data_IF_289639482895
#
_entry.id   IF_289639482895
#
_cell.length_a   1.000
_cell.length_b   1.000
_cell.length_c   1.000
_cell.angle_alpha   90.00
_cell.angle_beta   90.00
_cell.angle_gamma   90.00
#
_symmetry.space_group_name_H-M   'P 1'
#
loop_
_entity.id
_entity.type
_entity.pdbx_description
1 polymer ?
#
# COMPACT_ATOMS: atom_id res chain seq x y z
N UNK A 1 -34.47 -13.21 -28.65
CA UNK A 1 -34.13 -15.13 -29.04
C UNK A 1 -32.75 -15.03 -29.77
N UNK A 2 -32.27 -16.15 -29.86
CA UNK A 2 -31.08 -15.61 -29.89
C UNK A 2 -31.02 -15.60 -31.55
N UNK A 3 -29.87 -15.05 -32.15
CA UNK A 3 -29.53 -14.33 -33.18
C UNK A 3 -30.27 -13.64 -33.42
N UNK A 4 -30.97 -12.59 -32.67
CA UNK A 4 -31.86 -11.40 -32.94
C UNK A 4 -30.67 -9.98 -33.18
N UNK A 5 -31.13 -9.20 -34.13
CA UNK A 5 -30.12 -8.14 -34.18
C UNK A 5 -31.18 -6.93 -33.66
N UNK A 6 -31.36 -6.32 -32.55
CA UNK A 6 -32.02 -4.74 -32.48
C UNK A 6 -30.78 -3.19 -32.83
N UNK A 7 -31.43 -2.94 -33.55
CA UNK A 7 -30.57 -1.58 -34.41
C UNK A 7 -31.66 -0.55 -33.46
N UNK A 8 -30.99 0.13 -33.08
CA UNK A 8 -31.12 1.48 -32.73
C UNK A 8 -30.76 3.03 -33.62
N UNK A 9 -31.95 3.63 -33.61
CA UNK A 9 -31.69 5.45 -34.44
C UNK A 9 -30.67 6.19 -33.21
N UNK A 10 -30.48 7.25 -34.56
CA UNK A 10 -29.59 8.41 -33.79
C UNK A 10 -30.08 8.77 -32.06
N UNK A 11 -29.65 8.60 -31.20
CA UNK A 11 -29.89 9.42 -29.94
C UNK A 11 -30.76 8.29 -29.24
N UNK A 12 -30.82 7.20 -29.43
CA UNK A 12 -32.00 6.44 -29.23
C UNK A 12 -31.10 5.30 -27.85
N UNK A 13 -32.35 4.72 -27.08
CA UNK A 13 -32.07 4.25 -25.73
C UNK A 13 -33.09 2.99 -25.51
N UNK A 14 -32.33 1.76 -24.93
CA UNK A 14 -33.22 1.23 -24.12
C UNK A 14 -32.88 1.38 -22.67
N UNK A 15 -34.37 1.61 -22.01
CA UNK A 15 -34.73 1.50 -20.31
C UNK A 15 -35.37 0.39 -19.90
N UNK A 16 -34.50 -0.78 -19.18
CA UNK A 16 -35.03 -1.56 -18.43
C UNK A 16 -35.41 -1.08 -17.21
N UNK A 17 -37.50 -1.13 -17.22
CA UNK A 17 -37.60 -0.93 -15.86
C UNK A 17 -38.16 -2.50 -15.08
N UNK A 18 -38.47 -3.64 -15.88
CA UNK A 18 -38.84 -4.89 -15.60
C UNK A 18 -37.49 -5.44 -15.43
N UNK A 19 -37.65 -7.05 -16.46
CA UNK A 19 -36.70 -8.16 -16.62
C UNK A 19 -36.24 -7.78 -18.13
N UNK A 20 -35.63 -7.93 -18.54
CA UNK A 20 -34.49 -8.51 -19.46
C UNK A 20 -33.97 -10.42 -20.05
N UNK A 21 -34.11 -10.52 -20.25
CA UNK A 21 -33.38 -12.34 -20.75
C UNK A 21 -33.12 -12.22 -22.08
N UNK A 22 -31.61 -11.47 -22.52
CA UNK A 22 -31.51 -11.51 -23.67
C UNK A 22 -30.33 -12.81 -23.84
N UNK A 23 -30.33 -14.11 -23.93
CA UNK A 23 -29.76 -15.04 -23.95
C UNK A 23 -29.47 -15.83 -25.22
N UNK A 24 -28.24 -15.47 -26.48
CA UNK A 24 -28.06 -16.29 -27.29
C UNK A 24 -27.32 -17.49 -26.84
N UNK A 25 -26.67 -17.90 -28.00
CA UNK A 25 -25.17 -19.19 -28.27
C UNK A 25 -23.89 -18.59 -28.80
N UNK A 26 -22.87 -19.94 -28.65
CA UNK A 26 -21.95 -19.43 -29.34
C UNK A 26 -21.92 -19.24 -30.84
N UNK A 27 -23.01 -19.54 -31.31
CA UNK A 27 -23.27 -19.68 -33.03
C UNK A 27 -24.35 -18.65 -33.07
N UNK A 28 -25.09 -18.14 -32.43
CA UNK A 28 -26.61 -17.50 -32.39
C UNK A 28 -26.38 -16.44 -31.16
N UNK A 29 -25.26 -15.57 -31.70
CA UNK A 29 -25.32 -14.58 -30.67
C UNK A 29 -26.39 -13.37 -30.73
N UNK A 30 -26.66 -12.50 -29.57
CA UNK A 30 -28.06 -11.26 -29.66
C UNK A 30 -27.00 -9.91 -29.89
N UNK A 31 -27.33 -9.42 -30.86
CA UNK A 31 -26.38 -7.96 -31.58
C UNK A 31 -27.43 -6.90 -30.71
N UNK A 32 -26.93 -5.81 -30.41
CA UNK A 32 -27.84 -4.30 -30.14
C UNK A 32 -26.64 -3.81 -30.52
N UNK A 33 -27.38 -2.89 -31.38
CA UNK A 33 -26.12 -2.13 -32.82
C UNK A 33 -26.72 -0.75 -32.91
N UNK A 34 -26.12 0.29 -34.32
CA UNK A 34 -26.28 1.45 -34.60
C UNK A 34 -27.25 0.72 -35.96
N UNK A 35 -28.42 1.73 -36.32
CA UNK A 35 -29.59 1.42 -37.38
C UNK A 35 -28.56 2.29 -38.47
N UNK A 36 -27.13 2.86 -38.43
CA UNK A 36 -27.02 3.35 -39.79
C UNK A 36 -25.81 1.96 -40.54
N UNK A 37 -26.10 2.51 -42.03
CA UNK A 37 -25.26 1.52 -42.78
C UNK A 37 -23.21 1.33 -42.71
N UNK A 38 -23.15 2.47 -42.40
CA UNK A 38 -21.56 3.00 -41.72
C UNK A 38 -21.79 3.25 -40.09
N UNK A 39 -21.26 2.52 -39.14
CA UNK A 39 -22.09 3.00 -37.31
C UNK A 39 -20.64 3.61 -37.03
N UNK A 40 -20.83 4.62 -36.35
CA UNK A 40 -19.52 5.21 -35.35
C UNK A 40 -20.04 5.23 -33.95
N UNK A 41 -18.62 5.29 -33.36
CA UNK A 41 -19.11 5.11 -31.53
C UNK A 41 -20.25 6.44 -31.46
N UNK A 42 -20.95 6.37 -30.28
CA UNK A 42 -22.21 6.71 -29.75
C UNK A 42 -22.86 7.13 -30.87
N UNK A 43 -23.56 6.37 -31.71
CA UNK A 43 -24.47 6.33 -32.77
C UNK A 43 -25.51 6.02 -31.63
N UNK A 44 -25.64 5.56 -30.61
CA UNK A 44 -27.28 5.59 -29.63
C UNK A 44 -26.52 5.51 -28.56
N UNK A 45 -27.51 6.00 -27.57
CA UNK A 45 -27.04 6.43 -25.88
C UNK A 45 -26.31 4.64 -24.87
N UNK A 46 -27.48 4.33 -24.88
CA UNK A 46 -27.32 2.84 -23.71
C UNK A 46 -28.23 2.27 -23.73
N UNK A 47 -27.75 0.82 -22.98
CA UNK A 47 -28.96 0.31 -22.05
C UNK A 47 -28.58 0.33 -20.68
N UNK A 48 -29.92 0.68 -19.92
CA UNK A 48 -29.85 0.97 -18.63
C UNK A 48 -31.05 0.37 -18.24
N UNK A 49 -30.22 -0.28 -17.06
CA UNK A 49 -30.93 -1.21 -16.00
C UNK A 49 -31.54 0.18 -15.11
N UNK A 50 -32.53 -0.33 -14.85
CA UNK A 50 -33.60 0.87 -13.72
C UNK A 50 -34.48 0.71 -12.89
N UNK A 51 -34.47 -1.01 -12.42
CA UNK A 51 -35.53 -1.85 -11.78
C UNK A 51 -35.03 -2.42 -11.19
N UNK A 52 -35.29 -3.29 -10.12
CA UNK A 52 -34.53 -4.32 -8.84
C UNK A 52 -34.80 -5.50 -9.44
N UNK A 53 -35.13 -5.75 -10.75
CA UNK A 53 -35.27 -7.37 -11.75
C UNK A 53 -34.00 -7.61 -11.59
N UNK A 54 -33.77 -9.12 -11.61
CA UNK A 54 -33.10 -9.66 -12.24
C UNK A 54 -32.72 -10.04 -13.91
N UNK A 55 -31.38 -8.90 -14.31
CA UNK A 55 -31.58 -9.49 -15.55
C UNK A 55 -30.11 -10.12 -16.08
N UNK A 56 -30.15 -10.99 -17.13
CA UNK A 56 -29.25 -11.64 -18.08
C UNK A 56 -29.25 -11.30 -19.32
N UNK A 57 -27.77 -10.96 -19.93
CA UNK A 57 -27.64 -10.89 -20.63
C UNK A 57 -26.23 -11.94 -21.45
N UNK A 58 -26.49 -12.91 -22.66
CA UNK A 58 -25.71 -14.18 -22.73
C UNK A 58 -25.45 -14.13 -23.63
N UNK A 59 -24.15 -14.11 -24.28
CA UNK A 59 -23.88 -14.07 -25.82
C UNK A 59 -24.24 -13.14 -26.32
N UNK A 60 -24.04 -12.01 -25.88
CA UNK A 60 -24.66 -10.12 -26.25
C UNK A 60 -23.51 -9.72 -26.85
N UNK A 61 -23.67 -8.91 -28.49
CA UNK A 61 -22.98 -8.10 -28.71
C UNK A 61 -23.97 -6.34 -28.21
N UNK A 62 -22.78 -5.74 -27.97
CA UNK A 62 -23.44 -3.94 -27.25
C UNK A 62 -22.13 -3.49 -28.32
N UNK A 63 -22.72 -2.61 -29.41
CA UNK A 63 -22.00 -2.35 -30.27
C UNK A 63 -22.35 -0.99 -30.43
N UNK A 64 -21.37 0.02 -30.95
CA UNK A 64 -21.34 1.02 -31.30
C UNK A 64 -22.55 2.85 -30.29
N UNK A 65 -22.53 2.35 -29.04
CA UNK A 65 -23.04 2.50 -27.84
C UNK A 65 -22.25 3.83 -27.57
N UNK A 66 -22.63 4.22 -26.00
CA UNK A 66 -22.02 5.13 -25.19
C UNK A 66 -21.85 6.67 -25.52
N UNK A 67 -23.48 7.05 -26.61
CA UNK A 67 -23.24 7.98 -27.22
C UNK A 67 -24.24 9.42 -26.02
N UNK A 68 -24.26 10.38 -26.48
CA UNK A 68 -24.67 12.13 -25.47
C UNK A 68 -24.20 11.92 -23.85
N UNK A 69 -24.03 12.86 -24.26
CA UNK A 69 -23.40 13.26 -22.33
C UNK A 69 -22.17 13.02 -21.81
N UNK A 70 -21.51 13.56 -20.93
CA UNK A 70 -20.30 13.25 -20.19
C UNK A 70 -20.35 12.32 -19.65
N UNK A 71 -21.37 11.35 -19.02
CA UNK A 71 -21.21 10.42 -18.35
C UNK A 71 -22.16 9.44 -18.96
N UNK A 72 -22.32 9.17 -20.33
CA UNK A 72 -23.03 7.85 -20.70
C UNK A 72 -22.15 6.82 -20.91
N UNK A 73 -22.41 5.39 -21.08
CA UNK A 73 -21.54 4.14 -21.38
C UNK A 73 -22.41 3.31 -21.98
N UNK A 74 -21.75 2.30 -23.01
CA UNK A 74 -22.63 1.19 -23.74
C UNK A 74 -23.57 0.55 -22.83
N UNK A 75 -23.61 -0.17 -21.53
CA UNK A 75 -24.43 0.01 -20.25
C UNK A 75 -24.16 1.06 -19.07
N UNK A 76 -25.37 1.18 -18.63
CA UNK A 76 -25.65 2.09 -17.02
C UNK A 76 -26.41 0.59 -16.33
N UNK A 77 -25.79 0.48 -15.14
CA UNK A 77 -26.33 -0.19 -13.57
C UNK A 77 -26.53 0.82 -12.74
N UNK A 78 -28.00 1.16 -12.88
CA UNK A 78 -28.36 1.95 -12.03
C UNK A 78 -28.94 1.50 -10.86
N UNK A 79 -30.09 0.82 -11.10
CA UNK A 79 -30.98 -0.10 -10.25
C UNK A 79 -31.17 -1.35 -11.17
N UNK A 80 -30.84 -2.52 -9.79
CA UNK A 80 -31.14 -3.87 -10.54
C UNK A 80 -30.00 -4.64 -10.65
N UNK A 81 -30.23 -6.42 -10.77
CA UNK A 81 -28.90 -7.11 -10.54
C UNK A 81 -28.89 -7.72 -12.51
N UNK A 82 -27.45 -7.67 -12.31
CA UNK A 82 -27.43 -7.97 -13.75
C UNK A 82 -26.85 -9.82 -13.83
N UNK A 83 -26.66 -10.75 -14.77
CA UNK A 83 -26.31 -11.69 -14.43
C UNK A 83 -25.20 -11.59 -16.55
N UNK A 84 -24.06 -11.25 -16.93
CA UNK A 84 -23.48 -11.08 -17.70
C UNK A 84 -22.30 -11.65 -18.23
N UNK A 85 -22.45 -12.86 -19.32
CA UNK A 85 -21.35 -13.82 -19.43
C UNK A 85 -21.31 -14.24 -21.06
N UNK A 86 -19.91 -14.08 -21.09
CA UNK A 86 -19.75 -14.73 -22.94
C UNK A 86 -20.17 -13.41 -23.64
N UNK A 87 -20.42 -12.62 -23.27
CA UNK A 87 -20.81 -10.84 -24.21
C UNK A 87 -19.79 -9.81 -23.97
N UNK A 88 -19.99 -9.31 -25.64
CA UNK A 88 -19.04 -8.09 -25.69
C UNK A 88 -19.44 -6.44 -25.59
N UNK A 89 -18.63 -5.88 -25.44
CA UNK A 89 -18.80 -4.38 -25.56
C UNK A 89 -17.85 -3.62 -26.49
N UNK A 90 -18.18 -3.24 -27.61
CA UNK A 90 -17.09 -2.72 -28.45
C UNK A 90 -17.93 -1.20 -29.06
N UNK A 91 -17.02 -0.39 -29.16
CA UNK A 91 -17.37 0.92 -29.97
C UNK A 91 -18.03 2.14 -29.23
N UNK A 92 -17.93 2.15 -27.81
CA UNK A 92 -18.27 2.82 -27.10
C UNK A 92 -17.89 3.97 -26.97
N UNK A 93 -18.50 5.45 -27.20
CA UNK A 93 -18.11 6.70 -27.07
C UNK A 93 -17.65 7.03 -25.99
N UNK A 94 -17.93 6.87 -25.14
CA UNK A 94 -17.30 6.68 -24.01
C UNK A 94 -17.04 5.36 -22.68
N UNK A 95 -17.04 4.87 -21.48
CA UNK A 95 -16.58 4.09 -21.30
C UNK A 95 -18.08 2.32 -21.46
N UNK A 96 -17.52 1.31 -21.55
CA UNK A 96 -18.21 -0.08 -21.37
C UNK A 96 -19.23 0.12 -20.23
N UNK A 97 -18.85 -0.20 -19.43
CA UNK A 97 -19.98 -0.27 -18.24
C UNK A 97 -20.02 1.22 -17.05
N UNK A 98 -21.17 1.68 -16.63
CA UNK A 98 -20.97 2.11 -15.91
C UNK A 98 -22.09 2.05 -14.79
N UNK A 99 -21.49 1.67 -13.50
CA UNK A 99 -22.36 1.36 -12.13
C UNK A 99 -22.19 2.48 -11.43
N UNK A 100 -23.76 2.68 -10.86
CA UNK A 100 -24.02 3.41 -10.14
C UNK A 100 -23.81 3.14 -8.33
N UNK A 101 -23.79 4.10 -7.31
CA UNK A 101 -23.96 3.77 -6.33
C UNK A 101 -25.51 3.24 -5.44
N UNK A 102 -26.39 3.35 -6.61
CA UNK A 102 -27.97 3.00 -6.59
C UNK A 102 -28.05 1.02 -6.87
N UNK A 103 -26.66 0.67 -7.39
CA UNK A 103 -27.12 -0.26 -7.82
C UNK A 103 -26.62 -1.81 -7.23
N UNK A 104 -27.33 -2.57 -7.51
CA UNK A 104 -27.27 -4.31 -6.42
C UNK A 104 -25.75 -4.74 -6.80
N UNK A 105 -25.43 -4.23 -8.04
CA UNK A 105 -24.28 -4.86 -8.82
C UNK A 105 -24.17 -6.35 -9.78
N UNK A 106 -23.04 -6.98 -10.35
CA UNK A 106 -23.39 -8.10 -11.20
C UNK A 106 -23.56 -9.48 -9.88
N UNK A 107 -24.40 -10.27 -10.53
CA UNK A 107 -25.08 -11.27 -10.20
C UNK A 107 -23.73 -12.64 -10.69
N UNK A 108 -23.11 -11.95 -11.79
CA UNK A 108 -22.19 -12.83 -12.04
C UNK A 108 -22.03 -11.86 -13.91
N UNK A 109 -20.27 -12.69 -13.83
CA UNK A 109 -19.91 -11.15 -14.83
C UNK A 109 -18.00 -11.72 -14.92
N UNK A 110 -18.59 -12.68 -16.11
CA UNK A 110 -17.96 -13.77 -16.56
C UNK A 110 -17.15 -13.87 -18.05
N UNK A 111 -16.06 -14.11 -18.36
CA UNK A 111 -15.60 -14.41 -20.07
C UNK A 111 -16.22 -13.14 -20.73
N UNK A 112 -16.67 -11.46 -20.30
CA UNK A 112 -17.05 -10.47 -21.17
C UNK A 112 -15.91 -10.09 -21.80
N UNK A 113 -15.89 -9.19 -22.76
CA UNK A 113 -14.53 -8.63 -23.94
C UNK A 113 -15.19 -7.28 -23.67
N UNK A 114 -14.27 -6.71 -23.04
CA UNK A 114 -15.15 -4.86 -23.35
C UNK A 114 -13.25 -4.63 -24.26
N UNK A 115 -13.53 -3.40 -25.16
CA UNK A 115 -12.37 -3.14 -26.02
C UNK A 115 -12.97 -1.69 -27.25
N UNK A 116 -11.73 -1.47 -27.38
CA UNK A 116 -12.63 -0.35 -28.67
C UNK A 116 -13.18 1.14 -27.40
N UNK A 117 -13.38 1.53 -26.86
CA UNK A 117 -14.10 2.36 -25.76
C UNK A 117 -13.27 3.58 -25.46
N UNK A 118 -13.88 4.56 -25.84
CA UNK A 118 -13.19 5.98 -25.62
C UNK A 118 -12.78 6.62 -24.26
N UNK A 119 -13.14 5.42 -23.30
CA UNK A 119 -12.98 5.72 -22.01
C UNK A 119 -12.34 4.45 -21.14
N UNK A 120 -12.89 4.48 -19.87
CA UNK A 120 -12.54 2.94 -19.25
C UNK A 120 -13.56 1.72 -19.80
N UNK A 121 -12.92 0.41 -19.45
CA UNK A 121 -13.37 -0.38 -19.61
C UNK A 121 -15.19 -0.22 -18.14
N UNK A 122 -14.66 -0.41 -17.44
CA UNK A 122 -15.70 -0.26 -16.77
C UNK A 122 -15.60 1.12 -15.22
N UNK A 123 -16.71 2.08 -14.90
CA UNK A 123 -16.54 2.58 -14.14
C UNK A 123 -17.52 2.33 -12.53
N UNK A 124 -16.92 1.67 -11.27
CA UNK A 124 -17.61 1.37 -10.36
C UNK A 124 -17.25 1.65 -9.10
N UNK A 125 -18.14 1.86 -7.99
CA UNK A 125 -17.91 2.00 -6.79
C UNK A 125 -17.30 0.73 -6.34
N UNK A 126 -16.24 1.22 -5.10
CA UNK A 126 -15.18 -0.05 -4.63
C UNK A 126 -16.10 -1.43 -3.81
N UNK A 127 -17.13 -1.00 -3.72
CA UNK A 127 -18.06 -1.80 -2.76
C UNK A 127 -18.93 -2.78 -3.98
N UNK A 128 -18.21 -2.80 -5.11
CA UNK A 128 -19.21 -4.51 -6.06
C UNK A 128 -17.97 -4.59 -6.74
N UNK A 129 -16.51 -4.18 -7.21
CA UNK A 129 -15.86 -4.57 -7.30
C UNK A 129 -15.29 -6.05 -8.05
N UNK A 130 -15.36 -6.55 -6.86
CA UNK A 130 -15.93 -8.36 -5.85
C UNK A 130 -16.80 -9.08 -6.59
N UNK A 131 -17.60 -8.59 -7.76
CA UNK A 131 -18.67 -8.90 -8.48
C UNK A 131 -17.94 -9.51 -9.65
N UNK A 132 -16.72 -8.89 -10.34
CA UNK A 132 -16.28 -8.82 -11.37
C UNK A 132 -15.32 -10.39 -11.44
N UNK A 133 -15.77 -11.15 -11.95
CA UNK A 133 -16.04 -12.82 -12.21
C UNK A 133 -14.24 -12.61 -13.02
N UNK A 134 -14.26 -13.93 -13.48
CA UNK A 134 -12.96 -14.20 -13.73
C UNK A 134 -13.19 -14.71 -15.33
N UNK A 135 -11.99 -14.54 -16.40
CA UNK A 135 -11.82 -14.55 -17.79
C UNK A 135 -12.44 -14.02 -18.59
N UNK A 136 -12.45 -12.54 -18.01
CA UNK A 136 -12.62 -10.91 -18.63
C UNK A 136 -11.67 -10.39 -19.32
N UNK A 137 -11.85 -10.38 -20.28
CA UNK A 137 -11.09 -9.18 -21.36
C UNK A 137 -11.23 -8.33 -21.42
N UNK A 138 -10.41 -7.18 -20.76
CA UNK A 138 -10.76 -5.82 -20.73
C UNK A 138 -9.54 -5.61 -21.72
N UNK A 139 -9.55 -4.25 -22.67
CA UNK A 139 -8.69 -3.95 -23.56
C UNK A 139 -8.54 -2.09 -23.54
N UNK A 140 -9.16 -1.53 -22.92
CA UNK A 140 -9.57 -0.13 -22.69
C UNK A 140 -8.33 0.50 -21.61
N UNK A 141 -8.38 1.95 -21.02
CA UNK A 141 -7.97 2.66 -20.23
C UNK A 141 -7.99 2.10 -18.60
N UNK A 142 -8.52 0.69 -18.55
CA UNK A 142 -9.22 -0.07 -17.15
C UNK A 142 -10.43 0.27 -16.73
N UNK A 143 -10.38 -0.16 -15.05
CA UNK A 143 -11.15 -0.57 -14.45
C UNK A 143 -11.22 0.93 -13.64
N UNK A 144 -11.85 2.07 -13.22
CA UNK A 144 -11.86 3.42 -12.94
C UNK A 144 -12.92 2.92 -11.57
N UNK A 145 -12.41 3.05 -10.21
CA UNK A 145 -12.60 2.85 -8.79
C UNK A 145 -12.96 3.96 -8.33
N UNK A 146 -14.20 4.39 -8.63
CA UNK A 146 -15.05 5.67 -7.75
C UNK A 146 -14.45 6.04 -6.33
N UNK A 147 -14.51 7.24 -6.49
CA UNK A 147 -14.21 7.86 -4.60
C UNK A 147 -15.81 6.74 -3.99
N UNK A 148 -15.24 6.03 -2.41
CA UNK A 148 -15.94 5.75 -1.91
C UNK A 148 -15.63 4.29 -0.94
N UNK A 149 -16.08 3.92 -0.16
CA UNK A 149 -16.38 3.38 0.60
C UNK A 149 -16.49 1.74 -0.03
N UNK A 150 -15.34 0.41 0.52
CA UNK A 150 -15.57 -1.14 0.37
C UNK A 150 -15.90 -1.19 1.39
N UNK A 151 -17.13 -1.86 1.88
CA UNK A 151 -17.93 -2.13 3.71
C UNK A 151 -18.45 -3.68 3.31
N UNK A 152 -17.97 -4.64 1.93
CA UNK A 152 -17.96 -6.05 2.33
C UNK A 152 -17.50 -6.71 3.52
N UNK A 153 -17.48 -7.98 4.16
CA UNK A 153 -17.50 -8.35 5.42
C UNK A 153 -16.22 -9.17 5.32
N UNK A 154 -16.07 -9.82 4.16
CA UNK A 154 -14.42 -10.57 3.54
C UNK A 154 -14.61 -10.89 1.82
N UNK A 155 -13.89 -10.02 0.69
CA UNK A 155 -15.03 -10.27 -0.08
C UNK A 155 -13.14 -9.95 -1.27
N UNK A 156 -12.99 -10.09 -1.91
CA UNK A 156 -11.60 -10.43 -2.81
C UNK A 156 -12.31 -9.67 -4.35
N UNK A 157 -11.24 -8.99 -4.97
CA UNK A 157 -10.97 -7.73 -5.88
C UNK A 157 -9.74 -8.59 -7.02
N UNK A 158 -10.54 -9.25 -7.87
CA UNK A 158 -10.15 -10.50 -8.53
C UNK A 158 -9.29 -9.68 -9.51
N UNK A 159 -8.05 -10.44 -10.24
CA UNK A 159 -7.10 -10.26 -11.39
C UNK A 159 -7.63 -10.02 -12.64
N UNK A 160 -7.75 -8.96 -13.13
CA UNK A 160 -8.22 -8.26 -14.40
C UNK A 160 -7.25 -8.25 -15.77
N UNK A 161 -7.09 -8.13 -16.60
CA UNK A 161 -6.36 -8.21 -17.91
C UNK A 161 -5.50 -6.39 -17.75
N UNK A 162 -6.32 -5.98 -16.98
CA UNK A 162 -5.81 -4.37 -16.98
C UNK A 162 -6.01 -3.70 -15.25
N UNK A 163 -5.37 -2.82 -15.06
CA UNK A 163 -5.24 -1.96 -13.58
C UNK A 163 -6.91 -1.59 -13.29
N UNK A 164 -6.74 -1.92 -11.79
CA UNK A 164 -7.81 -0.97 -11.39
C UNK A 164 -7.27 0.50 -10.93
N UNK A 165 -7.96 1.65 -11.38
CA UNK A 165 -7.86 2.59 -11.27
C UNK A 165 -8.09 3.47 -10.02
N UNK A 166 -7.80 3.73 -8.92
CA UNK A 166 -8.45 4.61 -7.94
C UNK A 166 -8.08 6.60 -8.57
N UNK A 167 -10.00 6.77 -8.57
CA UNK A 167 -9.87 7.96 -9.10
C UNK A 167 -9.63 8.86 -7.84
N UNK A 168 -9.85 9.17 -7.22
CA UNK A 168 -9.60 10.06 -5.90
C UNK A 168 -9.57 9.44 -4.41
N UNK A 169 -10.51 8.27 -3.62
CA UNK A 169 -10.05 7.50 -2.76
C UNK A 169 -11.05 6.72 -2.34
N UNK A 170 -10.45 5.16 -1.95
CA UNK A 170 -11.20 4.31 -1.12
C UNK A 170 -11.33 4.13 0.04
N UNK A 171 -12.18 3.85 1.11
CA UNK A 171 -12.27 3.56 2.37
C UNK A 171 -12.46 2.13 2.74
N UNK A 172 -11.93 1.23 3.39
CA UNK A 172 -12.26 0.24 3.63
C UNK A 172 -12.42 -0.15 4.95
N UNK A 173 -13.75 -0.76 5.28
CA UNK A 173 -14.45 -0.64 6.85
C UNK A 173 -15.16 -2.09 6.43
N UNK A 174 -14.10 -2.88 5.99
CA UNK A 174 -14.53 -4.71 5.77
C UNK A 174 -13.37 -5.12 5.46
N UNK A 175 -13.30 -6.67 4.84
CA UNK A 175 -12.04 -7.55 4.80
C UNK A 175 -11.83 -7.59 3.09
N UNK A 176 -10.48 -6.36 2.84
CA UNK A 176 -10.87 -6.59 1.43
C UNK A 176 -9.50 -7.63 1.15
N UNK A 177 -9.50 -8.75 0.19
CA UNK A 177 -8.53 -9.64 -0.28
C UNK A 177 -8.19 -8.78 -1.84
N UNK A 178 -6.99 -8.21 -2.21
CA UNK A 178 -6.25 -8.47 -3.45
C UNK A 178 -5.56 -9.77 -3.80
N UNK A 179 -6.07 -10.37 -5.39
CA UNK A 179 -5.87 -11.52 -5.75
C UNK A 179 -4.27 -11.11 -6.34
N UNK A 180 -3.55 -11.91 -6.47
CA UNK A 180 -2.14 -12.26 -7.08
C UNK A 180 -2.25 -12.03 -8.01
N UNK A 181 -1.08 -11.02 -8.41
CA UNK A 181 -0.84 -10.52 -10.32
C UNK A 181 -1.61 -9.20 -10.07
N UNK A 182 -2.36 -8.54 -9.41
CA UNK A 182 -3.47 -7.56 -9.64
C UNK A 182 -2.49 -6.57 -9.40
N UNK A 183 -3.13 -5.23 -10.40
CA UNK A 183 -2.44 -3.83 -10.59
C UNK A 183 -3.57 -2.98 -9.87
N UNK A 184 -3.04 -2.61 -8.66
CA UNK A 184 -3.43 -1.18 -8.04
C UNK A 184 -3.14 0.04 -8.45
N UNK A 185 -3.26 0.73 -9.61
CA UNK A 185 -2.81 2.60 -9.51
C UNK A 185 -4.12 3.14 -9.20
N UNK A 186 -3.28 4.45 -8.76
CA UNK A 186 -3.73 5.82 -8.42
C UNK A 186 -3.09 7.14 -9.34
N UNK A 187 -4.46 7.79 -9.70
CA UNK A 187 -4.62 9.03 -10.01
C UNK A 187 -3.99 10.03 -9.29
N UNK A 188 -3.74 11.65 -9.65
CA UNK A 188 -2.87 12.14 -8.86
C UNK A 188 -3.94 12.55 -7.93
N UNK A 189 -2.90 12.48 -6.68
CA UNK A 189 -3.49 12.22 -5.21
C UNK A 189 -4.41 11.68 -4.41
N UNK A 190 -4.55 10.80 -5.53
CA UNK A 190 -5.49 9.26 -4.99
C UNK A 190 -4.36 8.92 -3.74
N UNK A 191 -5.57 8.50 -2.82
CA UNK A 191 -5.22 7.48 -1.81
C UNK A 191 -5.99 6.15 -1.23
N UNK A 192 -5.74 5.21 -0.29
CA UNK A 192 -6.68 4.14 0.13
C UNK A 192 -6.36 3.92 1.53
N UNK A 193 -7.46 4.33 2.57
CA UNK A 193 -7.93 4.33 3.95
C UNK A 193 -8.36 2.98 4.21
N UNK A 194 -7.57 2.46 5.26
CA UNK A 194 -8.10 0.96 6.34
C UNK A 194 -8.53 1.08 7.30
N UNK A 195 -9.57 0.98 7.68
CA UNK A 195 -10.37 1.07 9.09
C UNK A 195 -10.64 2.41 8.93
N UNK A 196 -11.22 2.89 10.02
CA UNK A 196 -11.22 4.80 10.42
C UNK A 196 -12.11 4.58 12.23
N UNK A 197 -11.79 5.52 13.03
CA UNK A 197 -12.23 5.32 14.14
C UNK A 197 -12.79 3.77 15.02
N UNK A 198 -13.69 3.86 15.61
CA UNK A 198 -14.41 2.55 16.01
C UNK A 198 -15.22 1.52 14.79
N UNK A 199 -14.52 1.60 13.59
CA UNK A 199 -14.54 0.78 12.20
C UNK A 199 -13.74 0.29 11.75
N UNK A 200 -13.40 -0.98 12.36
CA UNK A 200 -12.12 -1.43 11.60
C UNK A 200 -12.26 -1.84 10.07
N UNK A 201 -10.86 -2.36 9.66
CA UNK A 201 -11.22 -2.66 8.59
C UNK A 201 -9.48 -3.30 8.00
N UNK A 202 -9.51 -3.86 7.05
CA UNK A 202 -8.57 -5.01 6.55
C UNK A 202 -7.80 -5.27 5.28
N UNK A 203 -6.81 -4.88 4.88
CA UNK A 203 -6.46 -5.09 3.61
C UNK A 203 -5.56 -6.24 3.40
N UNK A 204 -5.60 -7.41 2.71
CA UNK A 204 -5.22 -8.25 3.05
C UNK A 204 -4.53 -8.80 1.05
N UNK A 205 -3.38 -8.14 0.69
CA UNK A 205 -2.60 -7.99 -0.16
C UNK A 205 -1.57 -9.16 -0.37
N UNK A 206 -1.69 -10.42 -0.61
CA UNK A 206 -0.61 -11.49 -0.61
C UNK A 206 -0.20 -11.82 -2.56
N UNK A 207 0.38 -11.34 -2.56
CA UNK A 207 0.51 -11.69 -4.17
C UNK A 207 1.64 -12.97 -4.08
N UNK A 208 2.10 -13.76 -4.57
CA UNK A 208 3.19 -14.28 -4.74
C UNK A 208 4.86 -13.84 -5.41
N UNK A 209 6.20 -14.73 -5.82
CA UNK A 209 7.32 -14.50 -6.19
C UNK A 209 7.12 -13.94 -7.62
N UNK A 210 6.02 -14.94 -8.18
CA UNK A 210 5.90 -14.80 -9.59
C UNK A 210 5.14 -13.73 -10.25
N UNK A 211 3.79 -13.74 -9.37
CA UNK A 211 2.45 -12.58 -9.33
C UNK A 211 2.36 -12.09 -8.03
N UNK A 212 3.70 -10.67 -8.17
CA UNK A 212 3.14 -9.84 -7.12
C UNK A 212 2.06 -8.86 -7.39
N UNK A 213 1.65 -8.39 -6.15
CA UNK A 213 0.72 -7.31 -6.24
C UNK A 213 1.30 -5.36 -6.26
N UNK A 214 0.47 -5.01 -7.25
CA UNK A 214 1.54 -3.79 -7.82
C UNK A 214 0.82 -2.62 -6.98
N UNK A 215 1.01 -1.87 -6.38
CA UNK A 215 0.19 -0.46 -6.05
C UNK A 215 1.39 1.00 -6.42
N UNK A 216 0.46 1.96 -7.86
CA UNK A 216 1.76 2.73 -8.44
C UNK A 216 0.82 3.67 -8.89
N UNK A 217 1.59 4.90 -9.29
CA UNK A 217 0.87 6.01 -10.25
C UNK A 217 0.26 5.40 -11.11
N UNK A 218 -0.95 5.61 -11.60
CA UNK A 218 -1.48 5.87 -12.76
C UNK A 218 -1.00 6.90 -14.51
N UNK A 219 -0.23 7.51 -13.95
CA UNK A 219 0.00 8.39 -14.59
C UNK A 219 0.78 7.93 -15.63
N UNK A 220 0.91 8.62 -17.15
CA UNK A 220 1.64 8.12 -18.25
C UNK A 220 3.30 8.07 -18.09
N UNK A 221 4.24 9.74 -17.61
CA UNK A 221 4.81 9.68 -16.93
C UNK A 221 4.71 9.64 -15.45
N UNK A 222 5.60 8.38 -14.44
CA UNK A 222 5.36 8.11 -13.73
C UNK A 222 6.63 9.03 -12.31
N UNK A 223 6.03 9.83 -11.14
CA UNK A 223 6.88 10.82 -10.55
C UNK A 223 6.81 10.63 -8.99
N UNK A 224 7.92 10.44 -8.02
CA UNK A 224 7.44 10.61 -6.82
C UNK A 224 6.41 11.49 -6.23
N UNK A 225 5.56 11.25 -6.04
CA UNK A 225 4.36 11.72 -4.93
C UNK A 225 3.71 12.09 -5.92
N UNK A 226 3.26 11.45 -6.71
CA UNK A 226 1.92 11.32 -8.13
C UNK A 226 0.95 10.68 -7.41
N UNK A 227 0.73 10.03 -6.19
CA UNK A 227 -0.46 9.60 -5.39
C UNK A 227 0.21 9.87 -3.84
N UNK A 228 -0.79 9.86 -2.98
CA UNK A 228 -0.95 10.18 -1.57
C UNK A 228 -0.31 9.02 -0.73
N UNK A 229 -0.83 8.00 -0.31
CA UNK A 229 -1.06 7.22 0.61
C UNK A 229 -1.92 6.09 0.72
N UNK A 230 -0.85 4.94 1.47
CA UNK A 230 -1.61 3.23 2.23
C UNK A 230 -1.95 3.45 3.39
N UNK A 231 -2.88 4.16 3.54
CA UNK A 231 -2.94 5.00 5.52
C UNK A 231 -4.12 3.53 6.30
N UNK A 232 -3.30 3.32 7.24
CA UNK A 232 -4.09 1.97 8.25
C UNK A 232 -4.65 3.10 9.63
N UNK A 233 -5.91 3.27 9.74
CA UNK A 233 -6.13 3.96 10.65
C UNK A 233 -6.20 2.67 12.23
N UNK A 234 -7.27 1.86 11.60
CA UNK A 234 -7.81 0.96 12.85
C UNK A 234 -7.73 -0.39 11.50
N UNK A 235 -6.30 -1.22 11.71
CA UNK A 235 -6.39 -2.34 10.87
C UNK A 235 -5.67 -3.35 11.00
N UNK A 236 -5.48 -3.88 12.06
CA UNK A 236 -4.30 -4.95 12.67
C UNK A 236 -4.45 -5.95 12.42
N UNK A 237 -5.00 -6.49 11.23
CA UNK A 237 -5.12 -7.72 10.83
C UNK A 237 -4.22 -7.31 9.14
N UNK A 238 -4.04 -6.71 8.63
CA UNK A 238 -3.55 -6.28 7.66
C UNK A 238 -2.74 -6.80 6.74
N UNK A 239 -2.20 -7.41 5.75
CA UNK A 239 -1.22 -8.05 5.29
C UNK A 239 -0.78 -7.28 3.83
N UNK A 240 0.07 -6.99 3.59
CA UNK A 240 1.34 -6.52 2.30
C UNK A 240 2.13 -7.60 2.46
N UNK A 241 2.29 -8.32 1.45
CA UNK A 241 3.26 -9.41 0.96
C UNK A 241 3.68 -9.82 -0.31
N UNK A 242 4.77 -9.75 -0.90
CA UNK A 242 5.29 -10.01 -2.14
C UNK A 242 4.42 -8.68 -3.07
N UNK A 243 4.55 -8.03 -2.74
CA UNK A 243 3.80 -6.43 -2.88
C UNK A 243 5.18 -5.35 -3.65
N UNK A 244 4.62 -4.86 -4.43
CA UNK A 244 5.42 -3.50 -4.72
C UNK A 244 4.29 -2.41 -4.76
N UNK A 245 4.91 -1.70 -3.87
CA UNK A 245 4.70 -0.06 -3.59
C UNK A 245 5.40 1.13 -4.22
N UNK A 246 5.03 1.64 -5.28
CA UNK A 246 5.71 3.02 -5.63
C UNK A 246 4.58 4.06 -5.95
N UNK A 247 5.95 5.31 -5.93
CA UNK A 247 5.44 6.70 -7.01
C UNK A 247 4.49 7.12 -5.92
N UNK A 248 4.55 7.06 -4.72
CA UNK A 248 3.84 7.56 -4.00
C UNK A 248 4.16 8.74 -2.99
N UNK A 249 3.61 8.93 -1.85
CA UNK A 249 3.95 9.58 -0.85
C UNK A 249 3.49 11.25 -0.79
N UNK A 250 2.58 11.73 -2.34
CA UNK A 250 2.79 13.16 -2.27
C UNK A 250 1.53 13.77 -1.24
N UNK A 251 2.14 15.05 -0.86
CA UNK A 251 1.14 15.54 -0.62
C UNK A 251 0.71 14.86 1.08
N UNK A 252 1.66 14.03 1.62
CA UNK A 252 1.53 12.68 3.19
C UNK A 252 2.64 12.83 3.86
N UNK A 253 2.94 12.40 5.08
CA UNK A 253 3.70 12.35 5.91
C UNK A 253 4.50 10.89 5.36
N UNK A 254 3.86 9.97 4.72
CA UNK A 254 4.87 8.61 4.28
C UNK A 254 4.23 7.49 2.99
N UNK A 255 4.36 7.38 2.40
CA UNK A 255 3.79 6.38 1.09
C UNK A 255 3.12 5.64 1.89
N UNK A 256 3.08 4.69 2.92
CA UNK A 256 2.64 3.77 3.77
C UNK A 256 2.41 4.57 5.21
N UNK A 257 0.95 4.88 5.90
CA UNK A 257 1.01 5.50 7.22
C UNK A 257 0.37 4.68 7.83
N UNK A 258 0.69 5.01 9.17
CA UNK A 258 -0.19 4.95 10.45
C UNK A 258 -0.63 5.78 11.27
N UNK A 259 -1.86 5.89 11.10
CA UNK A 259 -2.54 7.10 12.14
C UNK A 259 -3.77 7.08 12.97
N UNK A 260 -3.77 6.18 13.73
CA UNK A 260 -4.51 5.79 14.80
C UNK A 260 -5.66 7.19 15.50
N UNK A 261 -7.00 7.28 14.77
CA UNK A 261 -7.77 8.42 15.28
C UNK A 261 -8.25 8.27 16.32
N UNK A 262 -8.50 7.20 16.97
CA UNK A 262 -8.54 7.07 18.41
C UNK A 262 -7.84 6.25 19.43
N UNK A 263 -7.66 6.09 20.88
CA UNK A 263 -6.87 5.24 22.00
C UNK A 263 -7.44 3.43 20.90
N UNK A 264 -8.50 3.65 21.34
CA UNK A 264 -9.31 2.10 20.66
C UNK A 264 -8.45 1.76 19.11
N UNK A 265 -7.92 2.90 18.57
CA UNK A 265 -6.95 2.15 17.33
C UNK A 265 -5.64 1.30 17.40
N UNK A 266 -5.03 2.03 18.13
CA UNK A 266 -3.67 1.87 18.64
C UNK A 266 -3.38 0.25 19.58
N UNK A 267 -4.41 -0.31 19.83
CA UNK A 267 -3.97 -1.81 19.89
C UNK A 267 -4.55 -3.13 19.07
N UNK A 268 -5.12 -2.09 17.74
CA UNK A 268 -5.66 -3.04 16.28
C UNK A 268 -4.96 -2.53 15.48
N UNK A 269 -3.92 -1.57 15.11
CA UNK A 269 -2.66 -1.31 13.75
C UNK A 269 -1.62 -1.81 13.84
N UNK A 270 -0.95 -3.04 14.28
CA UNK A 270 -0.19 -3.97 13.67
C UNK A 270 0.46 -4.04 12.39
N UNK A 271 1.05 -4.01 11.83
CA UNK A 271 1.15 -4.13 10.18
C UNK A 271 2.47 -5.34 10.26
N UNK A 272 1.56 -6.72 9.33
CA UNK A 272 2.31 -7.44 8.52
C UNK A 272 3.05 -7.29 7.26
N UNK A 273 3.88 -6.64 6.55
CA UNK A 273 4.93 -6.26 5.56
C UNK A 273 5.85 -7.48 5.20
N UNK A 274 5.60 -8.65 3.74
CA UNK A 274 6.82 -9.55 3.92
C UNK A 274 7.23 -9.66 2.19
N UNK A 275 8.66 -9.54 2.40
CA UNK A 275 8.94 -9.73 0.27
C UNK A 275 8.64 -8.62 -0.35
N UNK A 276 8.38 -7.82 0.43
CA UNK A 276 7.72 -6.29 -0.55
C UNK A 276 8.90 -5.58 -1.28
N UNK A 277 8.64 -4.82 -2.45
CA UNK A 277 9.61 -3.51 -2.21
C UNK A 277 8.92 -2.35 -2.51
N UNK A 278 9.28 -1.28 -1.53
CA UNK A 278 8.84 0.11 -1.58
C UNK A 278 9.91 1.02 -2.16
N UNK A 279 9.37 1.98 -2.88
CA UNK A 279 9.95 2.68 -3.86
C UNK A 279 9.68 3.63 -4.42
N UNK A 280 10.26 4.60 -4.92
CA UNK A 280 10.16 6.25 -5.18
C UNK A 280 9.13 6.68 -4.65
N UNK A 281 9.10 7.35 -3.40
CA UNK A 281 8.08 8.09 -2.82
C UNK A 281 9.12 9.68 -2.02
N UNK A 282 7.89 10.46 -2.53
CA UNK A 282 8.23 12.02 -2.35
C UNK A 282 8.51 12.11 -0.70
N UNK A 283 8.35 11.27 0.18
CA UNK A 283 7.94 11.68 1.39
C UNK A 283 8.47 10.28 2.11
N UNK A 284 8.57 9.54 3.53
CA UNK A 284 9.04 8.81 4.19
C UNK A 284 8.29 7.57 3.46
N UNK A 285 9.02 6.29 3.65
CA UNK A 285 8.80 5.40 2.96
C UNK A 285 7.82 4.30 3.67
N UNK A 286 7.60 4.68 5.13
CA UNK A 286 6.86 4.49 6.03
C UNK A 286 6.72 4.80 6.99
N UNK A 287 5.77 5.51 8.11
CA UNK A 287 5.45 5.97 8.74
C UNK A 287 4.61 5.48 10.06
N UNK A 288 5.21 5.76 11.07
CA UNK A 288 4.19 5.12 11.89
C UNK A 288 3.74 6.35 13.15
N UNK A 289 2.56 6.22 13.87
CA UNK A 289 2.45 7.10 14.61
C UNK A 289 2.84 6.28 15.95
N UNK A 290 3.14 6.96 17.10
CA UNK A 290 3.97 7.03 18.00
C UNK A 290 3.39 5.56 18.87
N UNK A 291 2.43 5.16 18.93
CA UNK A 291 1.96 3.69 19.66
C UNK A 291 1.87 2.70 18.52
N UNK A 292 2.09 2.71 17.57
CA UNK A 292 2.22 1.33 16.40
C UNK A 292 3.62 1.14 15.98
N UNK A 293 4.01 0.00 15.05
CA UNK A 293 4.76 -0.65 14.92
C UNK A 293 4.34 -2.07 14.10
N UNK A 294 5.62 -2.62 13.66
CA UNK A 294 4.77 -4.09 12.81
C UNK A 294 4.31 -5.05 14.01
N UNK A 295 3.52 -6.48 13.22
CA UNK A 295 2.97 -7.39 13.63
C UNK A 295 4.80 -8.46 13.15
N UNK A 296 5.28 -7.99 11.64
CA UNK A 296 5.89 -8.84 11.10
C UNK A 296 6.41 -7.67 9.78
N UNK A 297 8.23 -7.43 9.93
CA UNK A 297 8.31 -6.79 8.95
C UNK A 297 9.92 -7.49 8.23
N UNK A 298 9.86 -8.31 7.10
CA UNK A 298 11.10 -9.07 6.93
C UNK A 298 11.22 -9.16 5.78
N UNK A 299 12.59 -9.02 4.99
CA UNK A 299 12.93 -9.77 3.28
C UNK A 299 12.35 -8.75 2.85
N UNK A 300 12.28 -6.93 3.23
CA UNK A 300 11.37 -6.16 2.00
C UNK A 300 12.88 -5.29 1.78
N UNK A 301 12.37 -5.14 0.73
CA UNK A 301 13.21 -4.03 -0.11
C UNK A 301 12.63 -2.20 -0.17
N UNK A 302 13.80 -1.55 0.58
CA UNK A 302 12.93 0.15 0.66
C UNK A 302 14.42 0.80 -0.61
N UNK A 303 14.10 1.44 -1.47
CA UNK A 303 15.01 2.17 -1.90
C UNK A 303 14.31 3.45 -2.40
N UNK A 304 15.39 4.21 -3.19
CA UNK A 304 14.73 5.42 -4.16
C UNK A 304 13.55 6.25 -2.84
N UNK A 305 13.82 6.73 -2.10
CA UNK A 305 12.65 7.21 -0.89
C UNK A 305 13.75 8.96 -0.80
N UNK A 306 12.78 9.86 -1.07
CA UNK A 306 13.07 11.40 -0.55
C UNK A 306 13.05 11.35 1.00
N UNK A 307 12.06 10.80 1.51
CA UNK A 307 12.30 10.88 2.94
C UNK A 307 12.88 9.84 3.36
N UNK A 308 13.10 9.87 4.73
CA UNK A 308 13.21 8.46 5.82
C UNK A 308 12.38 7.37 5.08
N UNK A 309 13.45 5.79 5.25
CA UNK A 309 12.83 4.59 4.92
C UNK A 309 11.68 4.16 5.73
N UNK A 310 11.90 4.44 6.78
CA UNK A 310 11.21 4.02 7.97
C UNK A 310 11.31 5.07 8.99
N UNK A 311 10.07 5.84 9.36
CA UNK A 311 9.80 6.70 10.36
C UNK A 311 8.57 6.03 11.88
N UNK A 312 9.90 5.55 13.05
CA UNK A 312 8.97 4.91 13.70
C UNK A 312 9.41 4.87 15.22
N UNK A 313 8.19 4.70 16.13
CA UNK A 313 8.77 5.11 17.63
C UNK A 313 9.93 4.07 18.27
N UNK A 314 10.62 4.39 18.79
CA UNK A 314 11.72 3.47 20.22
C UNK A 314 10.86 2.10 20.09
N UNK A 315 9.74 2.14 20.75
CA UNK A 315 8.92 0.78 21.44
C UNK A 315 9.23 -0.19 20.73
N UNK A 316 8.82 0.05 19.17
CA UNK A 316 8.68 -0.35 18.10
C UNK A 316 9.60 -1.10 16.99
N UNK A 317 10.93 -0.35 17.53
CA UNK A 317 12.10 -0.54 16.31
C UNK A 317 12.51 -2.23 16.48
N UNK A 318 12.16 -2.74 17.44
CA UNK A 318 12.39 -4.14 18.02
C UNK A 318 11.53 -5.26 16.84
N UNK A 319 10.54 -4.49 16.08
CA UNK A 319 9.47 -5.58 15.03
C UNK A 319 10.46 -5.70 13.97
N UNK A 320 11.27 -4.73 13.57
CA UNK A 320 12.17 -4.85 11.86
C UNK A 320 12.89 -6.31 12.83
N UNK A 321 12.15 -6.88 11.73
CA UNK A 321 13.20 -7.74 11.29
C UNK A 321 14.04 -8.31 10.43
N UNK A 322 14.52 -9.71 10.22
CA UNK A 322 15.58 -10.14 9.47
C UNK A 322 15.53 -10.05 7.86
N UNK A 323 16.37 -9.99 7.00
CA UNK A 323 16.26 -9.79 5.55
C UNK A 323 16.14 -8.65 4.60
N UNK A 324 15.65 -7.75 5.74
CA UNK A 324 15.21 -6.54 5.06
C UNK A 324 16.70 -5.87 4.40
N UNK A 325 16.41 -5.19 3.00
CA UNK A 325 17.46 -4.03 2.49
C UNK A 325 16.84 -2.95 2.63
N UNK A 326 17.90 -1.97 3.41
CA UNK A 326 16.88 -0.75 3.52
C UNK A 326 18.18 0.17 2.64
N UNK A 327 18.18 0.92 2.03
CA UNK A 327 18.79 1.91 1.68
C UNK A 327 18.37 3.59 1.79
N UNK A 328 18.77 4.08 1.18
CA UNK A 328 18.42 6.29 0.89
C UNK A 328 18.71 6.43 3.02
N UNK A 329 18.66 6.84 3.38
CA UNK A 329 18.25 8.18 5.07
C UNK A 329 17.97 7.10 6.15
N UNK A 330 17.62 5.52 5.51
CA UNK A 330 18.14 4.69 6.67
C UNK A 330 16.22 5.17 7.56
N UNK A 331 16.52 4.54 9.09
CA UNK A 331 15.51 4.33 9.75
C UNK A 331 15.80 5.66 10.69
N UNK A 332 14.38 6.18 11.05
CA UNK A 332 14.60 7.18 11.92
C UNK A 332 13.61 6.95 12.71
N UNK A 333 14.22 6.95 14.28
CA UNK A 333 13.89 6.76 15.53
C UNK A 333 13.01 8.02 16.01
N UNK A 334 11.61 8.06 16.01
CA UNK A 334 10.77 9.25 16.31
C UNK A 334 10.30 9.63 17.96
N UNK A 335 10.95 10.57 18.50
CA UNK A 335 11.03 10.79 19.76
C UNK A 335 9.86 12.04 19.72
N UNK A 336 9.21 12.86 18.99
CA UNK A 336 8.42 13.69 19.56
C UNK A 336 7.19 13.74 20.16
N UNK A 337 5.85 12.86 20.00
CA UNK A 337 4.84 12.46 20.58
C UNK A 337 4.40 11.62 21.42
N UNK A 338 5.39 11.21 22.47
CA UNK A 338 4.76 9.96 23.40
C UNK A 338 4.15 11.12 24.58
N UNK A 339 3.00 10.77 24.94
CA UNK A 339 1.62 11.25 25.60
C UNK A 339 1.23 10.35 26.09
N UNK A 340 1.29 9.02 26.30
CA UNK A 340 1.23 8.03 27.83
C UNK A 340 1.62 6.61 27.82
N UNK A 341 2.10 6.43 29.23
CA UNK A 341 2.41 4.82 29.21
C UNK A 341 3.47 3.96 29.30
N UNK A 342 4.74 3.72 29.52
CA UNK A 342 4.79 2.14 30.31
C UNK A 342 6.30 1.91 29.38
N UNK A 343 6.74 1.72 27.79
CA UNK A 343 7.67 1.14 27.70
C UNK A 343 8.25 2.24 26.43
N UNK A 344 8.98 2.58 25.57
CA UNK A 344 10.27 2.84 25.94
C UNK A 344 10.54 4.52 25.49
N UNK A 345 11.97 4.67 25.38
CA UNK A 345 12.54 5.97 26.00
C UNK A 345 12.83 6.97 24.56
N UNK A 346 12.56 8.09 24.94
CA UNK A 346 13.62 9.38 25.08
C UNK A 346 13.30 11.19 25.11
N UNK A 347 13.36 11.01 26.18
CA UNK A 347 12.84 12.89 26.31
C UNK A 347 13.16 12.74 27.59
N UNK A 348 13.64 14.29 27.98
CA UNK A 348 14.85 14.69 29.65
C UNK A 348 13.62 14.96 30.51
N UNK A 349 13.42 14.18 31.12
CA UNK A 349 13.03 14.58 32.46
C UNK A 349 12.48 13.20 33.21
N UNK A 350 13.31 12.99 33.88
CA UNK A 350 13.79 12.06 35.57
C UNK A 350 13.05 10.44 35.73
N UNK A 351 13.96 9.49 35.84
CA UNK A 351 14.31 8.62 36.05
C UNK A 351 13.60 7.25 35.60
N UNK A 352 14.07 6.25 34.94
CA UNK A 352 13.45 4.40 34.67
C UNK A 352 12.68 4.33 33.14
N UNK A 353 13.10 3.74 32.77
CA UNK A 353 14.03 2.37 32.10
C UNK A 353 14.35 1.94 30.21
N UNK A 354 15.21 2.00 29.67
CA UNK A 354 15.24 1.85 28.03
C UNK A 354 16.10 0.99 27.27
N UNK A 355 15.70 0.25 26.66
CA UNK A 355 16.93 -0.98 25.77
C UNK A 355 17.22 -0.93 24.64
N UNK A 356 18.11 -1.11 23.93
CA UNK A 356 18.29 -1.55 22.43
C UNK A 356 18.54 -3.60 22.23
N UNK A 357 17.94 -3.87 21.46
CA UNK A 357 18.24 -4.88 20.72
C UNK A 357 18.28 -5.66 19.36
N UNK A 358 20.04 -5.06 18.78
CA UNK A 358 19.85 -5.27 17.16
C UNK A 358 20.73 -6.60 17.45
N UNK A 359 20.49 -7.28 16.32
CA UNK A 359 21.19 -8.97 16.15
C UNK A 359 21.49 -8.93 14.77
N UNK A 360 22.51 -9.14 14.58
CA UNK A 360 22.60 -9.26 12.79
C UNK A 360 23.52 -10.65 12.86
N UNK A 361 24.52 -11.21 11.77
CA UNK A 361 25.11 -12.31 11.44
C UNK A 361 26.42 -11.84 10.90
N UNK A 362 26.98 -12.89 10.52
CA UNK A 362 28.44 -12.42 9.67
C UNK A 362 28.21 -12.13 8.68
N UNK A 363 27.40 -12.55 7.81
CA UNK A 363 26.98 -12.75 6.12
C UNK A 363 26.28 -11.43 6.22
N UNK A 364 25.26 -10.90 7.09
CA UNK A 364 24.32 -10.03 6.98
C UNK A 364 24.43 -9.02 8.32
N UNK A 365 25.24 -7.67 8.62
CA UNK A 365 25.40 -6.87 9.45
C UNK A 365 24.56 -5.42 9.50
N UNK A 366 23.66 -5.20 10.58
CA UNK A 366 23.10 -4.05 10.91
C UNK A 366 23.93 -2.96 10.83
N UNK A 367 23.87 -1.86 10.31
CA UNK A 367 24.68 -0.72 10.27
C UNK A 367 24.19 0.59 10.55
N UNK A 368 24.63 0.95 11.70
CA UNK A 368 24.37 2.40 12.22
C UNK A 368 25.02 3.10 11.70
N UNK A 369 24.58 4.09 10.46
CA UNK A 369 25.92 4.97 9.68
C UNK A 369 25.25 6.44 9.77
N UNK A 370 25.82 7.45 9.52
CA UNK A 370 25.53 8.74 8.89
C UNK A 370 24.88 8.57 7.25
N UNK A 371 23.85 9.22 7.21
CA UNK A 371 23.24 9.18 5.73
C UNK A 371 24.15 10.46 5.11
N UNK A 372 24.70 11.33 5.38
CA UNK A 372 25.43 12.00 4.75
C UNK A 372 26.11 11.63 3.33
N UNK A 373 26.13 12.08 2.00
CA UNK A 373 26.77 11.73 0.76
C UNK A 373 28.17 12.04 0.94
N UNK A 374 28.87 12.65 1.36
CA UNK A 374 30.54 12.65 1.90
C UNK A 374 30.63 12.22 3.55
N UNK A 375 30.53 11.33 4.35
CA UNK A 375 30.20 10.87 5.29
C UNK A 375 31.45 11.42 6.45
N UNK A 376 31.48 12.58 7.10
CA UNK A 376 32.17 12.89 8.54
C UNK A 376 32.42 12.10 9.91
N UNK A 377 33.04 12.22 10.35
CA UNK A 377 33.02 11.58 11.66
C UNK A 377 32.55 12.96 12.45
N UNK A 378 31.25 12.40 13.30
CA UNK A 378 30.75 13.42 13.99
C UNK A 378 29.40 13.56 13.83
N UNK A 379 28.76 12.62 12.48
CA UNK A 379 27.91 13.46 11.83
C UNK A 379 26.29 13.32 12.53
N UNK A 380 26.71 12.31 13.42
CA UNK A 380 25.75 12.65 14.81
C UNK A 380 26.24 12.09 15.74
N UNK A 381 25.48 12.43 17.20
CA UNK A 381 26.21 12.31 18.23
C UNK A 381 26.43 10.78 19.32
N UNK A 382 26.16 9.65 18.39
CA UNK A 382 26.54 8.43 18.96
C UNK A 382 25.21 8.00 19.84
N UNK A 383 25.20 6.42 19.70
CA UNK A 383 24.15 5.66 20.65
C UNK A 383 24.15 5.49 21.46
N UNK A 384 23.60 6.60 22.62
CA UNK A 384 23.26 6.45 23.94
C UNK A 384 22.65 5.67 25.14
N UNK A 385 23.41 4.93 25.69
CA UNK A 385 22.58 3.81 26.78
C UNK A 385 22.64 4.66 28.19
N UNK A 386 22.09 4.93 28.74
CA UNK A 386 21.88 5.65 30.13
C UNK A 386 22.01 4.09 31.03
N UNK A 387 22.37 4.28 32.54
CA UNK A 387 22.21 3.48 33.48
C UNK A 387 21.08 2.54 34.11
N UNK A 388 19.97 3.00 33.32
CA UNK A 388 18.93 1.90 33.06
C UNK A 388 18.43 1.40 31.49
N UNK A 389 19.60 1.27 31.22
CA UNK A 389 19.40 0.45 29.75
C UNK A 389 19.71 -1.04 29.72
N UNK A 390 19.59 -1.55 30.78
CA UNK A 390 19.90 -2.98 31.19
C UNK A 390 19.18 -4.32 30.02
N UNK A 391 20.36 -5.34 30.26
CA UNK A 391 20.15 -5.96 29.00
C UNK A 391 20.38 -5.31 27.72
N UNK A 392 20.78 -4.76 26.95
CA UNK A 392 20.84 -4.34 25.62
C UNK A 392 22.15 -4.70 25.10
N UNK A 393 21.92 -4.80 23.83
CA UNK A 393 22.62 -6.28 22.83
C UNK A 393 22.51 -5.09 22.01
N UNK A 394 24.53 -5.48 20.97
CA UNK A 394 24.49 -5.43 19.82
C UNK A 394 25.47 -6.37 19.41
N UNK A 395 24.64 -6.79 18.60
CA UNK A 395 25.28 -8.39 18.06
C UNK A 395 25.58 -8.24 16.58
N UNK A 396 26.91 -8.42 16.03
CA UNK A 396 27.08 -8.29 14.32
C UNK A 396 26.37 -7.28 14.23
N UNK A 397 26.61 -5.67 14.54
CA UNK A 397 26.72 -4.75 14.19
C UNK A 397 27.81 -4.13 13.71
N UNK A 398 27.39 -3.01 13.10
CA UNK A 398 28.66 -1.72 12.04
C UNK A 398 27.80 -0.32 12.97
N UNK A 399 28.75 -0.05 13.75
CA UNK A 399 28.26 1.63 14.52
C UNK A 399 29.60 2.41 14.04
N UNK A 400 29.24 3.69 12.74
CA UNK A 400 30.22 4.39 11.94
C UNK A 400 29.84 5.69 12.19
N UNK A 401 30.52 6.54 11.84
CA UNK A 401 30.60 8.16 11.74
C UNK A 401 29.84 9.10 12.83
N UNK A 402 29.65 8.50 13.89
CA UNK A 402 29.28 9.33 14.90
C UNK A 402 29.97 9.79 16.08
N UNK A 403 29.80 10.24 16.98
CA UNK A 403 30.77 10.64 18.37
C UNK A 403 31.04 11.77 18.56
N UNK A 404 30.36 12.42 18.13
CA UNK A 404 30.63 14.04 18.18
C UNK A 404 30.98 14.84 19.64
N UNK A 405 30.15 14.34 20.32
CA UNK A 405 30.61 14.61 21.73
C UNK A 405 31.09 13.66 22.85
N UNK A 406 31.49 12.01 22.32
CA UNK A 406 31.87 11.15 23.29
C UNK A 406 32.30 10.04 22.75
N UNK A 407 31.29 9.28 21.95
CA UNK A 407 32.05 8.14 20.88
C UNK A 407 30.84 7.39 20.47
N UNK A 408 31.00 6.93 18.91
CA UNK A 408 29.90 6.17 18.51
C UNK A 408 28.90 5.28 19.18
N UNK A 409 29.39 4.62 20.26
CA UNK A 409 28.54 4.00 21.49
C UNK A 409 29.08 5.00 22.78
N UNK A 410 27.87 5.25 23.57
CA UNK A 410 28.16 5.87 24.95
C UNK A 410 27.23 5.33 25.96
N UNK A 411 27.83 4.52 26.91
CA UNK A 411 27.24 3.51 28.53
C UNK A 411 27.08 4.25 29.48
N UNK A 412 26.63 4.52 29.80
CA UNK A 412 26.29 4.35 31.73
C UNK A 412 26.07 3.54 32.59
N UNK A 413 26.44 1.89 31.94
CA UNK A 413 25.97 0.79 32.70
C UNK A 413 27.09 -0.58 32.20
N UNK A 414 27.13 -1.31 32.64
CA UNK A 414 27.51 -2.90 32.22
C UNK A 414 26.64 -3.43 32.11
N UNK A 415 25.14 -3.71 32.28
CA UNK A 415 24.08 -4.81 31.74
C UNK A 415 24.40 -4.42 30.40
N UNK A 416 24.87 -3.70 29.57
CA UNK A 416 24.65 -3.83 27.89
C UNK A 416 25.77 -5.30 27.43
N UNK A 417 25.77 -5.62 26.04
CA UNK A 417 26.30 -6.60 25.20
C UNK A 417 26.79 -5.67 24.30
N UNK A 418 27.96 -5.58 23.95
CA UNK A 418 27.99 -5.63 22.46
C UNK A 418 29.27 -6.84 21.91
N UNK A 419 29.31 -7.45 21.00
CA UNK A 419 29.51 -8.21 20.57
C UNK A 419 29.58 -8.67 18.55
N UNK A 420 30.81 -9.52 18.34
CA UNK A 420 30.94 -9.77 17.18
C UNK A 420 30.86 -8.28 16.10
N UNK A 421 31.01 -7.30 16.40
CA UNK A 421 30.50 -5.63 16.07
C UNK A 421 31.73 -5.27 15.51
N UNK A 422 31.55 -4.00 14.33
CA UNK A 422 32.68 -3.05 14.36
C UNK A 422 32.16 -1.48 14.09
N UNK A 423 32.98 -0.90 15.00
CA UNK A 423 33.10 0.41 15.78
C UNK A 423 34.36 1.36 15.18
N UNK A 424 33.72 2.10 14.33
CA UNK A 424 34.62 2.69 13.62
C UNK A 424 34.68 4.00 12.79
N UNK A 425 35.59 5.08 12.93
CA UNK A 425 35.42 6.39 12.22
C UNK A 425 34.18 7.35 13.34
N UNK A 426 34.62 7.14 14.34
CA UNK A 426 33.76 8.15 15.88
C UNK A 426 34.76 9.65 15.15
N UNK A 427 34.16 10.18 15.64
CA UNK A 427 35.13 11.63 16.05
C UNK A 427 35.42 12.10 17.24
N UNK A 428 35.33 10.90 18.46
CA UNK A 428 35.66 10.57 19.93
C UNK A 428 35.69 9.15 20.14
N UNK A 429 35.53 8.98 20.56
CA UNK A 429 35.67 7.29 21.08
C UNK A 429 35.00 6.26 20.32
N UNK A 430 35.17 5.08 20.23
CA UNK A 430 34.20 3.91 19.87
C UNK A 430 33.38 4.04 21.00
N UNK A 431 33.26 3.54 21.83
CA UNK A 431 33.04 3.19 22.96
C UNK A 431 33.41 4.03 24.09
N UNK A 432 32.52 5.15 25.01
CA UNK A 432 32.64 6.18 25.86
C UNK A 432 31.91 5.37 27.07
N UNK A 433 32.26 4.94 28.47
CA UNK A 433 31.45 4.36 29.53
C UNK A 433 31.78 5.43 30.46
N UNK A 434 30.50 6.22 31.20
CA UNK A 434 30.21 6.96 31.98
C UNK A 434 29.91 5.87 33.07
N UNK A 435 31.35 6.03 34.27
CA UNK A 435 31.23 5.25 36.05
C UNK A 435 30.11 4.13 35.92
N UNK A 436 30.71 3.06 35.62
CA UNK A 436 30.14 1.72 35.54
C UNK A 436 30.24 1.15 37.11
N UNK A 437 29.42 0.85 37.55
CA UNK A 437 29.20 -0.12 38.85
C UNK A 437 29.73 -1.52 38.44
N UNK A 438 29.64 -2.11 37.72
CA UNK A 438 30.05 -3.33 36.57
C UNK A 438 30.31 -2.83 34.93
N UNK A 439 30.98 -3.77 34.48
CA UNK A 439 31.71 -4.02 33.51
C UNK A 439 30.48 -3.91 32.07
N UNK A 440 30.76 -3.41 30.86
CA UNK A 440 29.42 -3.97 29.89
C UNK A 440 29.99 -5.23 29.28
N UNK A 441 29.80 -6.14 28.76
CA UNK A 441 30.13 -7.48 27.72
C UNK A 441 30.55 -7.12 26.89
N UNK A 442 31.95 -6.76 26.60
CA UNK A 442 32.41 -6.45 25.06
C UNK A 442 33.40 -7.98 24.24
N UNK A 443 32.63 -8.78 23.38
CA UNK A 443 32.89 -10.05 22.96
C UNK A 443 33.13 -9.63 21.25
N UNK A 444 34.42 -10.30 21.09
CA UNK A 444 34.82 -9.95 19.38
C UNK A 444 34.37 -8.83 18.63
N UNK A 445 34.52 -8.02 19.24
CA UNK A 445 34.47 -6.37 18.57
C UNK A 445 35.87 -6.13 17.64
N UNK A 446 35.51 -5.48 16.72
CA UNK A 446 36.27 -5.00 15.77
C UNK A 446 36.32 -3.26 15.76
N UNK A 447 37.31 -2.94 16.12
CA UNK A 447 37.81 -1.38 16.43
C UNK A 447 38.76 -0.45 15.42
N UNK A 448 37.98 0.21 14.41
CA UNK A 448 38.79 1.09 13.63
C UNK A 448 38.78 2.40 13.71
N UNK A 449 39.75 3.74 13.41
CA UNK A 449 39.91 4.67 13.17
C UNK A 449 38.95 5.68 14.06
N UNK A 450 38.75 5.54 15.13
CA UNK A 450 38.35 6.33 16.26
C UNK A 450 39.28 7.52 16.81
N UNK A 451 38.85 8.60 16.84
CA UNK A 451 39.85 9.43 16.78
C UNK A 451 40.31 9.47 18.15
N UNK A 452 39.84 9.30 19.69
CA UNK A 452 40.66 9.59 21.20
C UNK A 452 40.38 8.01 21.23
N UNK A 453 40.83 7.13 20.38
CA UNK A 453 40.40 5.45 21.23
C UNK A 453 39.17 4.77 21.05
N UNK A 454 39.33 3.41 21.23
CA UNK A 454 38.48 2.35 20.89
C UNK A 454 37.29 2.15 21.90
N UNK A 455 37.49 2.28 23.15
CA UNK A 455 36.94 2.27 24.63
C UNK A 455 37.84 3.56 25.66
N UNK A 456 36.76 3.94 25.87
CA UNK A 456 37.05 4.87 27.47
C UNK A 456 35.99 4.17 28.27
N UNK A 457 36.95 4.21 29.46
CA UNK A 457 36.40 4.20 30.61
C UNK A 457 36.60 4.87 31.82
N UNK A 458 35.43 5.87 31.73
CA UNK A 458 35.14 7.25 33.31
C UNK A 458 35.41 6.37 34.48
N UNK A 459 36.92 7.27 35.56
CA UNK A 459 36.69 7.05 36.47
C UNK A 459 36.08 7.55 37.36
#
# INVERSE_FOLDING_TARGET
MPGTIIKFKEGSKLIVYGQIEANGTSENQITFTSYKEEPSKGDWDYIKFAGESTNSLKYCNILYAGGYGSNSASILLNYGNLKMENCLIEHSASSGIIIDNSSNGFQSFVRNTIKNCDSYDIEIFPNYVHMLGEQNVMENNGILIKAGNFSQNDETWKKQTVPYLIDEYVSISGTLRIQEGTTIAFKEYAYLSVGKDYYPGELIAKGTSSEKIIFTSAMDEKNEGDWGDIKFLNAGNSVLKNCIIEYGGGDTESMINTSPTSEYAIENTLLTIENCIIQYSESDGISFNPYLGFDKFRNNTIENITGYAINICPDYVSTIGSGNIINNKGILINTENIYNISSLWLKRGSYDIGKLTALGTASEKIIFTSNEMEKERGDFVGLKFSNLASNSALDHCIVEYGGSVKGNIVMDTGFMSVSNSIIKYSDNYGIYIYESYMDPTLEDNTFQYNVSGDIFYGN
#
